data_IF_467861351461
#
_entry.id   IF_467861351461
#
_cell.length_a   1.000
_cell.length_b   1.000
_cell.length_c   1.000
_cell.angle_alpha   90.00
_cell.angle_beta   90.00
_cell.angle_gamma   90.00
#
_symmetry.space_group_name_H-M   'P 1'
#
loop_
_entity.id
_entity.type
_entity.pdbx_description
1 polymer ?
#
# COMPACT_ATOMS: atom_id res chain seq x y z
N UNK A 1 -31.33 4.94 5.45
CA UNK A 1 -30.32 4.20 4.54
C UNK A 1 -29.00 4.90 4.12
N UNK A 2 -28.24 5.24 5.24
CA UNK A 2 -26.98 6.11 5.22
C UNK A 2 -25.92 5.92 6.17
N UNK A 3 -25.78 4.63 6.76
CA UNK A 3 -25.08 4.47 7.96
C UNK A 3 -23.62 3.56 7.47
N UNK A 4 -23.86 2.60 6.38
CA UNK A 4 -22.71 1.48 5.99
C UNK A 4 -21.52 2.25 4.98
N UNK A 5 -21.56 3.37 4.23
CA UNK A 5 -20.90 3.62 3.79
C UNK A 5 -20.08 5.01 4.21
N UNK A 6 -20.39 5.88 5.37
CA UNK A 6 -19.77 6.52 5.93
C UNK A 6 -18.53 5.59 7.40
N UNK A 7 -18.59 4.29 7.47
CA UNK A 7 -17.77 3.50 8.36
C UNK A 7 -16.63 2.83 7.45
N UNK A 8 -16.86 2.72 6.38
CA UNK A 8 -16.25 1.91 5.38
C UNK A 8 -14.64 3.17 4.76
N UNK A 9 -15.36 4.20 4.39
CA UNK A 9 -14.63 5.52 4.27
C UNK A 9 -13.81 6.08 5.59
N UNK A 10 -14.56 6.36 6.55
CA UNK A 10 -13.81 6.44 7.76
C UNK A 10 -12.60 5.47 8.55
N UNK A 11 -13.01 3.90 8.30
CA UNK A 11 -11.76 2.87 8.57
C UNK A 11 -10.75 3.17 7.37
N UNK A 12 -10.97 3.64 6.17
CA UNK A 12 -9.69 3.99 5.16
C UNK A 12 -8.88 5.14 5.50
N UNK A 13 -9.73 6.19 5.60
CA UNK A 13 -8.89 7.29 6.42
C UNK A 13 -8.02 6.95 7.79
N UNK A 14 -8.93 6.82 8.63
CA UNK A 14 -7.81 5.95 10.00
C UNK A 14 -6.60 5.23 9.88
N UNK A 15 -7.05 4.47 8.95
CA UNK A 15 -5.68 3.59 8.21
C UNK A 15 -4.94 4.29 7.41
N UNK A 16 -5.14 5.23 6.54
CA UNK A 16 -3.83 6.01 5.56
C UNK A 16 -3.34 7.14 6.56
N UNK A 17 -4.26 7.62 8.42
CA UNK A 17 -3.63 8.11 8.96
C UNK A 17 -2.04 7.73 9.72
N UNK A 18 -2.78 6.47 10.32
CA UNK A 18 -2.07 5.45 11.03
C UNK A 18 -0.27 5.29 9.91
N UNK A 19 -1.08 5.20 8.69
CA UNK A 19 0.44 5.01 7.77
C UNK A 19 1.67 6.39 8.13
N UNK A 20 1.07 7.36 7.77
CA UNK A 20 1.52 8.76 7.80
C UNK A 20 1.77 8.67 9.43
N UNK A 21 1.44 8.85 10.36
CA UNK A 21 2.05 8.77 11.81
C UNK A 21 3.24 7.85 11.93
N UNK A 22 2.95 6.57 11.20
CA UNK A 22 4.41 5.24 11.75
C UNK A 22 5.54 6.16 10.59
N UNK A 23 5.43 6.68 9.35
CA UNK A 23 6.37 7.03 8.65
C UNK A 23 7.38 8.12 8.99
N UNK A 24 6.27 8.81 9.55
CA UNK A 24 7.09 10.56 10.44
C UNK A 24 7.81 9.86 11.68
N UNK A 25 6.78 8.76 12.59
CA UNK A 25 7.89 8.25 13.50
C UNK A 25 8.79 7.41 13.35
N UNK A 26 9.29 6.88 12.23
CA UNK A 26 10.59 6.06 11.34
C UNK A 26 11.40 7.19 10.90
N UNK A 27 11.43 8.00 10.38
CA UNK A 27 12.19 9.23 9.71
C UNK A 27 12.32 9.91 10.90
N UNK A 28 12.38 9.70 12.04
CA UNK A 28 12.48 10.88 13.26
C UNK A 28 13.62 9.86 14.28
N UNK A 29 13.59 8.16 13.94
CA UNK A 29 14.63 7.38 14.48
C UNK A 29 15.26 7.39 13.50
N UNK A 30 15.05 7.45 12.39
CA UNK A 30 16.01 7.05 11.19
C UNK A 30 16.11 7.82 9.83
N UNK A 31 16.64 9.39 9.60
CA UNK A 31 15.87 9.97 8.46
C UNK A 31 16.07 10.00 7.01
N UNK A 32 17.02 8.49 7.60
CA UNK A 32 17.52 7.83 5.61
C UNK A 32 16.78 6.26 5.68
N UNK A 33 15.59 6.28 6.79
CA UNK A 33 14.84 5.27 6.77
C UNK A 33 13.73 5.75 5.19
N UNK A 34 14.12 4.26 4.51
CA UNK A 34 13.02 4.38 3.07
C UNK A 34 11.98 3.60 3.22
N UNK A 35 10.45 3.94 2.82
CA UNK A 35 9.38 3.30 3.08
C UNK A 35 8.90 2.66 1.91
N UNK A 36 8.18 1.73 2.20
CA UNK A 36 7.73 0.79 0.67
C UNK A 36 6.20 0.38 1.58
N UNK A 37 5.29 0.18 1.03
CA UNK A 37 3.97 0.06 1.41
C UNK A 37 3.50 -0.75 -0.28
N UNK A 38 2.91 -1.75 0.39
CA UNK A 38 1.88 -2.61 -0.31
C UNK A 38 1.00 -3.31 -0.02
N UNK A 39 -0.19 -3.11 -0.78
CA UNK A 39 -1.08 -4.32 -0.41
C UNK A 39 -2.78 -3.96 -1.93
N UNK A 40 -3.69 -5.28 -1.14
CA UNK A 40 -4.81 -4.70 -2.15
C UNK A 40 -5.91 -4.07 -1.55
N UNK A 41 -6.10 -1.96 -2.08
CA UNK A 41 -6.46 -1.36 -1.42
C UNK A 41 -7.77 -1.31 -2.00
N UNK A 42 -8.67 -2.21 -3.10
CA UNK A 42 -9.66 -2.21 -3.76
C UNK A 42 -10.03 -1.06 -4.12
N UNK A 43 -9.26 0.01 -4.40
CA UNK A 43 -9.59 1.56 -4.82
C UNK A 43 -9.33 1.31 -6.34
N UNK A 44 -10.49 2.17 -6.68
CA UNK A 44 -10.58 2.88 -7.80
C UNK A 44 -10.24 4.29 -7.97
N UNK A 45 -9.55 4.74 -9.35
CA UNK A 45 -9.38 6.09 -9.27
C UNK A 45 -9.17 6.36 -10.60
N UNK A 46 -10.17 7.57 -11.79
CA UNK A 46 -10.10 7.43 -13.27
C UNK A 46 -8.65 8.36 -13.63
N UNK A 47 -8.38 9.01 -12.92
CA UNK A 47 -7.28 9.85 -13.63
C UNK A 47 -5.87 9.21 -12.84
N UNK A 48 -5.89 8.74 -11.85
CA UNK A 48 -4.02 8.16 -11.07
C UNK A 48 -4.18 6.81 -11.53
N UNK A 49 -5.45 5.89 -11.57
CA UNK A 49 -5.40 4.32 -11.70
C UNK A 49 -5.85 3.79 -12.90
N UNK A 50 -6.53 5.21 -14.24
CA UNK A 50 -7.10 4.61 -15.05
C UNK A 50 -8.15 3.24 -15.20
N UNK A 51 -8.59 4.02 -13.92
CA UNK A 51 -10.05 2.83 -13.58
C UNK A 51 -11.10 3.32 -14.46
N UNK A 52 -12.08 2.44 -14.64
CA UNK A 52 -13.54 3.00 -15.16
C UNK A 52 -14.41 3.68 -13.87
N UNK A 53 -14.07 3.80 -12.58
CA UNK A 53 -14.79 4.55 -11.71
C UNK A 53 -13.90 4.81 -10.84
N UNK A 54 -14.18 5.78 -9.76
CA UNK A 54 -13.95 6.65 -8.78
C UNK A 54 -14.75 5.87 -7.63
N UNK A 55 -13.96 5.13 -6.05
CA UNK A 55 -14.88 4.85 -5.03
C UNK A 55 -13.78 5.83 -4.06
N UNK A 56 -14.12 5.57 -2.78
CA UNK A 56 -13.77 6.15 -1.70
C UNK A 56 -12.59 6.05 -1.14
N UNK A 57 -11.87 3.99 -1.48
CA UNK A 57 -10.86 4.15 -1.06
C UNK A 57 -9.51 4.20 -1.78
N UNK A 58 -10.17 4.51 -3.35
CA UNK A 58 -9.24 5.06 -4.37
C UNK A 58 -9.04 6.48 -4.65
N UNK A 59 -9.96 7.65 -3.60
CA UNK A 59 -9.59 8.68 -3.37
C UNK A 59 -8.66 8.54 -1.69
N UNK A 60 -9.19 7.95 -0.95
CA UNK A 60 -8.05 7.92 0.05
C UNK A 60 -6.65 7.71 -0.10
N UNK A 61 -6.52 6.47 -1.19
CA UNK A 61 -5.28 6.14 -1.40
C UNK A 61 -4.78 7.01 -2.51
N UNK A 62 -5.21 7.99 -3.13
CA UNK A 62 -4.47 9.28 -4.04
C UNK A 62 -3.84 10.21 -2.47
N UNK A 63 -4.98 10.86 -1.98
CA UNK A 63 -4.93 11.68 -0.71
C UNK A 63 -3.64 11.19 -0.08
N UNK A 64 -3.26 9.95 0.37
CA UNK A 64 -2.19 9.24 0.91
C UNK A 64 -1.04 9.44 0.00
N UNK A 65 -1.01 8.87 -0.98
CA UNK A 65 0.02 9.41 -1.93
C UNK A 65 0.63 10.83 -2.31
N UNK A 66 -0.59 11.51 -2.09
CA UNK A 66 -0.19 13.26 -2.54
C UNK A 66 0.29 13.79 -1.55
N UNK A 67 -0.31 13.40 0.04
CA UNK A 67 -0.11 14.17 1.54
C UNK A 67 1.56 13.21 1.56
N UNK A 68 2.00 11.91 1.35
CA UNK A 68 3.05 11.41 1.96
C UNK A 68 4.08 11.46 0.64
N UNK A 69 4.06 11.86 -0.09
CA UNK A 69 4.72 12.69 -1.34
C UNK A 69 5.33 11.23 -1.69
N UNK A 70 4.15 9.85 -1.90
CA UNK A 70 4.48 8.99 -2.26
C UNK A 70 4.01 8.33 -3.41
N UNK A 71 5.06 7.71 -4.54
CA UNK A 71 4.33 7.63 -6.16
C UNK A 71 4.26 5.98 -5.71
N UNK A 72 2.80 5.84 -6.91
CA UNK A 72 2.29 4.36 -6.62
C UNK A 72 2.74 4.00 -8.29
N UNK A 73 3.68 2.91 -8.72
CA UNK A 73 4.76 1.88 -9.16
C UNK A 73 4.16 0.82 -10.20
N UNK A 74 2.98 0.68 -9.56
CA UNK A 74 2.29 -0.51 -10.13
C UNK A 74 1.56 0.13 -11.47
N UNK A 75 2.34 -0.68 -12.71
CA UNK A 75 1.38 -0.29 -13.67
C UNK A 75 0.90 -1.02 -14.88
N UNK A 76 -0.69 -1.01 -14.78
CA UNK A 76 -1.41 -2.20 -15.59
C UNK A 76 -1.99 -2.98 -14.75
N UNK A 77 -2.94 -4.02 -15.16
CA UNK A 77 -4.02 -4.44 -14.46
C UNK A 77 -3.37 -5.50 -13.38
N UNK A 78 -4.16 -5.43 -12.35
CA UNK A 78 -3.71 -6.64 -11.12
C UNK A 78 -4.84 -7.68 -10.77
N UNK A 79 -6.22 -7.50 -11.50
CA UNK A 79 -6.79 -8.09 -11.04
C UNK A 79 -7.53 -8.62 -12.66
N UNK A 80 -7.70 -9.82 -12.38
CA UNK A 80 -8.77 -10.72 -13.40
C UNK A 80 -9.16 -10.15 -14.21
N UNK A 81 -9.98 -8.85 -13.77
CA UNK A 81 -11.54 -8.18 -14.50
C UNK A 81 -10.79 -6.95 -14.94
N UNK A 82 -9.70 -6.48 -15.12
CA UNK A 82 -8.86 -4.79 -15.68
C UNK A 82 -8.66 -4.21 -14.68
N UNK A 83 -8.67 -4.58 -13.67
CA UNK A 83 -8.19 -2.93 -12.59
C UNK A 83 -6.90 -2.92 -11.93
N UNK A 84 -6.36 -2.00 -11.66
CA UNK A 84 -5.19 -1.81 -10.72
C UNK A 84 -5.68 -1.67 -9.15
N UNK A 85 -5.85 -2.82 -8.54
CA UNK A 85 -6.53 -2.86 -7.06
C UNK A 85 -4.81 -2.88 -6.38
N UNK A 86 -3.91 -4.15 -6.35
CA UNK A 86 -2.54 -4.03 -5.70
C UNK A 86 -1.83 -2.75 -6.06
N UNK A 87 -1.89 -2.29 -5.24
CA UNK A 87 -1.03 -0.64 -5.39
C UNK A 87 0.42 -1.07 -4.70
N UNK A 88 1.59 -0.54 -4.75
CA UNK A 88 3.19 -0.41 -4.19
C UNK A 88 3.44 0.84 -4.13
N UNK A 89 3.49 1.31 -3.24
CA UNK A 89 4.01 2.98 -3.30
C UNK A 89 5.26 3.65 -2.02
N UNK A 90 6.16 4.46 -2.90
CA UNK A 90 7.29 4.65 -1.93
C UNK A 90 7.52 6.13 -2.10
N UNK A 91 8.09 6.48 -1.43
CA UNK A 91 8.62 7.79 -1.72
C UNK A 91 10.53 7.82 -1.85
N UNK A 92 10.84 6.62 -2.65
CA UNK A 92 12.22 6.29 -2.99
C UNK A 92 11.84 5.83 -4.74
N UNK A 93 10.93 6.34 -5.65
CA UNK A 93 11.05 5.33 -6.84
C UNK A 93 11.71 4.93 -7.54
N UNK A 94 12.88 5.94 -7.50
CA UNK A 94 14.48 5.46 -8.38
C UNK A 94 15.23 4.07 -8.11
N UNK A 95 14.85 3.73 -6.60
CA UNK A 95 15.43 2.44 -5.76
C UNK A 95 14.45 1.37 -6.25
N UNK A 96 12.82 1.60 -6.79
CA UNK A 96 12.22 0.07 -6.72
C UNK A 96 11.96 -0.02 -8.31
N UNK A 97 12.04 -1.26 -8.65
CA UNK A 97 11.68 -1.53 -10.01
C UNK A 97 10.20 -2.50 -9.65
N UNK A 98 9.10 -2.73 -10.36
CA UNK A 98 7.83 -3.48 -10.06
C UNK A 98 7.63 -4.00 -11.12
N UNK A 99 7.21 -5.12 -11.42
CA UNK A 99 6.26 -5.69 -12.34
C UNK A 99 5.27 -6.24 -11.87
N UNK A 100 4.01 -5.85 -12.62
CA UNK A 100 3.20 -7.44 -12.48
C UNK A 100 3.37 -8.55 -13.37
N UNK A 101 3.02 -9.79 -12.65
CA UNK A 101 3.38 -10.81 -13.60
C UNK A 101 1.95 -11.72 -13.37
N UNK A 102 1.85 -12.61 -14.03
CA UNK A 102 0.99 -13.51 -14.32
C UNK A 102 0.54 -14.32 -12.68
N UNK A 103 -0.97 -14.74 -12.65
CA UNK A 103 -1.67 -15.18 -11.97
C UNK A 103 -1.04 -16.64 -11.81
N UNK A 104 -1.16 -16.31 -10.00
CA UNK A 104 -0.67 -17.71 -9.36
C UNK A 104 -1.65 -19.07 -9.17
N UNK A 105 -1.32 -19.80 -9.55
CA UNK A 105 -2.88 -21.11 -9.33
C UNK A 105 -3.89 -20.48 -9.68
N UNK A 106 -5.36 -20.43 -8.96
CA UNK A 106 -7.13 -19.67 -8.88
C UNK A 106 -6.92 -18.74 -8.36
N UNK A 107 -5.99 -17.83 -8.82
CA UNK A 107 -6.40 -16.27 -8.21
C UNK A 107 -6.87 -15.30 -8.81
N UNK A 108 -7.70 -14.65 -8.98
CA UNK A 108 -8.05 -13.91 -9.88
C UNK A 108 -7.02 -12.49 -9.85
N UNK A 109 -6.00 -12.25 -8.32
CA UNK A 109 -5.04 -11.04 -8.43
C UNK A 109 -3.88 -11.73 -8.83
N UNK A 110 -3.16 -10.91 -9.99
CA UNK A 110 -1.81 -10.96 -10.43
C UNK A 110 -0.99 -10.79 -9.05
N UNK A 111 0.10 -11.92 -9.12
CA UNK A 111 1.69 -11.21 -7.95
C UNK A 111 2.25 -10.18 -8.47
N UNK A 112 2.63 -9.05 -7.82
CA UNK A 112 3.15 -8.38 -7.95
C UNK A 112 4.76 -8.78 -7.84
N UNK A 113 6.43 -8.70 -8.67
CA UNK A 113 7.65 -8.26 -8.21
C UNK A 113 8.04 -7.26 -7.95
N UNK A 114 8.55 -7.00 -6.97
CA UNK A 114 8.88 -6.07 -6.57
C UNK A 114 10.92 -6.08 -6.16
N UNK A 115 11.66 -5.09 -6.92
CA UNK A 115 13.46 -5.58 -6.86
C UNK A 115 13.67 -4.34 -6.00
N UNK A 116 14.17 -4.32 -5.23
CA UNK A 116 14.55 -2.86 -3.99
C UNK A 116 16.32 -3.00 -4.49
N UNK A 117 16.37 -1.58 -4.96
CA UNK A 117 17.72 -1.54 -5.20
C UNK A 117 18.50 -0.73 -3.91
N UNK A 118 19.45 -1.53 -3.05
CA UNK A 118 19.67 -1.26 -1.67
C UNK A 118 21.22 -0.72 -1.76
N UNK A 119 21.66 0.51 -1.73
CA UNK A 119 23.26 0.96 -1.54
C UNK A 119 24.22 0.47 -0.87
N UNK A 120 23.25 -0.63 0.12
CA UNK A 120 24.59 -1.28 0.93
C UNK A 120 23.81 -2.62 1.50
N UNK A 121 24.37 -3.83 1.67
CA UNK A 121 23.53 -4.69 2.01
C UNK A 121 23.61 -4.56 3.41
N UNK A 122 22.43 -4.25 4.02
CA UNK A 122 22.09 -4.32 6.09
C UNK A 122 22.13 -5.97 6.11
N UNK A 123 23.54 -5.70 6.52
CA UNK A 123 23.93 -7.07 7.47
C UNK A 123 23.08 -8.14 8.39
N UNK A 124 21.34 -6.94 8.53
CA UNK A 124 20.65 -8.07 9.50
C UNK A 124 19.46 -8.12 8.85
N UNK A 125 19.20 -7.94 8.02
CA UNK A 125 17.40 -7.80 7.48
C UNK A 125 17.06 -9.31 7.60
N UNK A 126 16.86 -9.23 8.75
CA UNK A 126 15.77 -10.46 9.32
C UNK A 126 14.26 -10.03 8.67
N UNK A 127 13.86 -10.86 7.65
CA UNK A 127 12.43 -10.64 7.21
C UNK A 127 11.96 -11.92 7.62
N UNK A 128 11.11 -11.71 9.03
CA UNK A 128 10.61 -12.36 9.78
C UNK A 128 9.17 -12.63 8.95
N UNK A 129 9.06 -13.10 7.99
CA UNK A 129 7.91 -13.84 7.44
C UNK A 129 7.36 -14.87 8.50
N UNK A 130 6.43 -14.08 9.43
CA UNK A 130 5.51 -14.38 10.66
C UNK A 130 4.19 -14.02 9.74
N UNK A 131 3.91 -15.31 9.67
CA UNK A 131 2.13 -15.26 9.31
C UNK A 131 1.20 -14.38 9.42
N UNK A 132 1.43 -13.39 8.31
CA UNK A 132 0.06 -12.09 8.03
C UNK A 132 -1.15 -12.83 7.97
N UNK A 133 -1.22 -14.34 7.68
CA UNK A 133 -2.49 -15.05 7.32
C UNK A 133 -3.35 -15.45 8.69
N UNK A 134 -2.87 -15.08 9.82
CA UNK A 134 -3.57 -15.89 10.81
C UNK A 134 -4.18 -14.72 11.62
N UNK A 135 -3.61 -13.39 11.92
CA UNK A 135 -4.36 -13.30 13.01
C UNK A 135 -4.85 -11.58 12.34
N UNK A 136 -6.21 -11.25 12.32
CA UNK A 136 -7.05 -10.04 12.00
C UNK A 136 -6.26 -8.99 12.87
N UNK A 137 -5.19 -8.19 12.23
CA UNK A 137 -4.36 -7.33 12.46
C UNK A 137 -5.56 -6.00 13.35
N UNK A 138 -5.33 -6.10 14.76
CA UNK A 138 -6.53 -5.36 15.48
C UNK A 138 -5.47 -3.64 15.49
N UNK A 139 -5.95 -3.06 14.61
CA UNK A 139 -5.05 -1.32 14.28
C UNK A 139 -5.25 -0.60 15.61
N UNK A 140 -6.06 -0.86 16.13
CA UNK A 140 -6.59 0.68 16.81
C UNK A 140 -5.36 -0.06 18.40
N UNK A 141 -4.93 -1.29 18.23
CA UNK A 141 -3.65 -1.79 19.39
C UNK A 141 -2.32 -1.23 18.78
N UNK A 142 -2.07 -1.23 17.46
CA UNK A 142 -0.94 -0.49 16.28
C UNK A 142 -0.56 0.97 16.61
N UNK A 143 -1.85 1.56 16.50
CA UNK A 143 -1.51 2.94 16.65
C UNK A 143 -1.87 3.66 17.81
N UNK A 144 -2.19 2.60 19.09
CA UNK A 144 -2.38 3.02 20.18
C UNK A 144 -1.04 3.08 20.98
N UNK A 145 0.30 2.54 20.73
CA UNK A 145 1.21 2.18 21.36
C UNK A 145 2.45 3.05 21.28
N UNK A 146 1.75 3.99 20.06
CA UNK A 146 3.19 5.75 19.64
C UNK A 146 2.72 6.74 20.46
#
# INVERSE_FOLDING_TARGET
MCSVFTTTQTLMTEFFDCLLASMAAMQTEDINASFLFEGDLNGHHQEWLGSTTTNSHGVAAFDFATVSGCDQLVVGPTHARGGTLDLLMTYVPDQVRVAVVALIGNSDHSSLLAVILMAQAVPNLCVSRKDFLKHQVNWKTVCGAI
#
